data_IF_547388210002
#
_entry.id   IF_547388210002
#
_cell.length_a   1.000
_cell.length_b   1.000
_cell.length_c   1.000
_cell.angle_alpha   90.00
_cell.angle_beta   90.00
_cell.angle_gamma   90.00
#
_symmetry.space_group_name_H-M   'P 1'
#
loop_
_entity.id
_entity.type
_entity.pdbx_description
1 polymer ?
#
# COMPACT_ATOMS: atom_id res chain seq x y z
N UNK A 1 -5.26 26.15 -4.42
CA UNK A 1 -4.74 25.45 -3.14
C UNK A 1 -3.33 25.71 -3.69
N UNK A 2 -1.95 25.76 -2.82
CA UNK A 2 -0.56 26.03 -3.11
C UNK A 2 -0.30 24.15 -3.09
N UNK A 3 0.29 24.07 -4.31
CA UNK A 3 1.64 22.45 -4.59
C UNK A 3 1.77 21.99 -3.25
N UNK A 4 2.66 22.87 -2.63
CA UNK A 4 3.16 22.15 -1.15
C UNK A 4 1.92 21.83 -0.44
N UNK A 5 0.83 22.27 -0.03
CA UNK A 5 -0.34 21.86 0.90
C UNK A 5 -0.67 20.58 0.31
N UNK A 6 -0.87 20.24 -0.99
CA UNK A 6 -1.43 19.14 -1.40
C UNK A 6 -0.44 18.43 -1.47
N UNK A 7 0.73 18.05 -1.01
CA UNK A 7 1.87 17.40 -1.41
C UNK A 7 1.77 16.89 0.76
N UNK A 8 1.54 17.87 1.18
CA UNK A 8 1.23 17.10 2.66
C UNK A 8 0.53 16.35 2.86
N UNK A 9 -1.00 17.25 2.50
CA UNK A 9 -2.24 16.20 2.53
C UNK A 9 -2.40 14.51 1.73
N UNK A 10 -1.38 14.42 0.71
CA UNK A 10 -1.18 13.36 0.36
C UNK A 10 0.02 12.17 1.05
N UNK A 11 0.86 13.10 1.55
CA UNK A 11 1.57 12.48 2.69
C UNK A 11 1.30 11.73 3.77
N UNK A 12 0.28 12.78 4.53
CA UNK A 12 -0.50 12.23 5.73
C UNK A 12 -1.43 11.15 4.96
N UNK A 13 -2.15 11.28 4.37
CA UNK A 13 -3.55 10.19 3.67
C UNK A 13 -2.56 9.40 3.20
N UNK A 14 -1.25 8.67 2.59
CA UNK A 14 -1.08 7.70 2.50
C UNK A 14 -0.22 7.28 3.74
N UNK A 15 0.47 7.80 4.43
CA UNK A 15 1.30 7.62 5.27
C UNK A 15 -0.51 6.51 6.79
N UNK A 16 -1.21 6.98 6.90
CA UNK A 16 -2.62 7.14 7.73
C UNK A 16 -3.24 5.51 7.06
N UNK A 17 -3.03 5.41 5.58
CA UNK A 17 -3.39 4.18 4.43
C UNK A 17 -2.72 3.16 5.13
N UNK A 18 -1.16 3.35 5.19
CA UNK A 18 -0.31 2.27 5.34
C UNK A 18 -0.44 1.68 6.93
N UNK A 19 -0.31 2.66 7.65
CA UNK A 19 -0.68 2.16 9.32
C UNK A 19 -1.81 1.77 9.61
N UNK A 20 -2.97 1.89 8.93
CA UNK A 20 -4.16 1.55 9.12
C UNK A 20 -3.92 0.06 8.83
N UNK A 21 -3.49 -0.33 7.86
CA UNK A 21 -3.37 -1.66 7.02
C UNK A 21 -1.99 -2.44 7.84
N UNK A 22 -1.67 -2.09 8.49
CA UNK A 22 -0.56 -3.06 9.40
C UNK A 22 -1.28 -3.08 10.39
N UNK A 23 -2.04 -1.84 11.09
CA UNK A 23 -3.11 -2.26 12.59
C UNK A 23 -3.96 -3.14 12.30
N UNK A 24 -4.38 -3.34 11.20
CA UNK A 24 -5.73 -4.25 10.56
C UNK A 24 -4.97 -5.80 10.44
N UNK A 25 -3.68 -6.20 10.02
CA UNK A 25 -2.99 -6.84 10.32
C UNK A 25 -2.30 -7.35 11.74
N UNK A 26 -1.91 -6.55 12.43
CA UNK A 26 -1.68 -6.53 13.79
C UNK A 26 -3.04 -6.68 14.79
N UNK A 27 -4.39 -7.05 14.26
CA UNK A 27 -5.14 -7.34 15.25
C UNK A 27 -5.73 -5.81 15.93
N UNK A 28 -4.91 -4.98 15.88
CA UNK A 28 -5.31 -3.65 16.78
C UNK A 28 -6.30 -2.93 16.81
N UNK A 29 -7.22 -3.45 15.44
CA UNK A 29 -8.68 -2.79 15.35
C UNK A 29 -9.57 -3.71 15.71
N UNK A 30 -9.59 -4.83 15.75
CA UNK A 30 -9.81 -6.09 16.53
C UNK A 30 -10.55 -7.16 14.95
N UNK A 31 -11.24 -8.28 15.60
CA UNK A 31 -11.52 -9.67 14.46
C UNK A 31 -11.92 -9.38 13.04
N UNK A 32 -11.77 -10.32 12.47
CA UNK A 32 -11.75 -9.88 11.10
C UNK A 32 -13.55 -10.09 11.09
N UNK A 33 -13.92 -9.43 10.54
CA UNK A 33 -15.85 -8.94 10.30
C UNK A 33 -16.37 -7.68 10.58
N UNK A 34 -15.27 -7.42 11.99
CA UNK A 34 -15.91 -6.21 12.00
C UNK A 34 -15.97 -4.84 11.22
N UNK A 35 -16.42 -3.82 11.50
CA UNK A 35 -16.33 -2.61 10.85
C UNK A 35 -15.59 -2.36 10.21
N UNK A 36 -14.63 -1.96 8.72
CA UNK A 36 -13.15 -1.91 8.19
C UNK A 36 -12.39 -2.21 8.93
N UNK A 37 -12.51 -4.19 9.08
CA UNK A 37 -11.62 -4.84 9.42
C UNK A 37 -11.29 -6.02 8.16
N UNK A 38 -10.69 -5.73 7.58
CA UNK A 38 -9.94 -6.69 6.44
C UNK A 38 -10.01 -8.31 6.84
N UNK A 39 -8.57 -8.41 7.51
CA UNK A 39 -8.02 -9.78 8.12
C UNK A 39 -8.19 -9.26 9.74
N UNK A 40 -8.11 -8.86 10.28
CA UNK A 40 -8.06 -8.46 11.85
C UNK A 40 -6.92 -9.17 12.35
N UNK A 41 -6.31 -10.20 11.83
CA UNK A 41 -4.87 -11.08 12.28
C UNK A 41 -3.92 -11.20 10.75
N UNK A 42 -2.57 -11.91 11.39
CA UNK A 42 -1.73 -11.34 10.68
C UNK A 42 -1.54 -13.32 9.58
N UNK A 43 -2.08 -14.30 10.47
CA UNK A 43 -1.80 -15.35 9.44
C UNK A 43 -3.37 -15.56 9.24
N UNK A 44 -4.75 -14.65 9.06
CA UNK A 44 -5.95 -14.54 7.82
C UNK A 44 -5.00 -14.30 6.58
N UNK A 45 -4.54 -12.83 7.09
CA UNK A 45 -3.63 -12.06 5.88
C UNK A 45 -2.72 -12.93 5.54
N UNK A 46 -2.09 -13.67 5.54
CA UNK A 46 -1.03 -14.62 4.72
C UNK A 46 -1.72 -15.47 3.98
N UNK A 47 -2.61 -16.03 4.78
CA UNK A 47 -3.50 -17.02 4.26
C UNK A 47 -4.10 -16.49 3.29
N UNK A 48 -4.66 -15.20 3.09
CA UNK A 48 -5.22 -14.49 1.79
C UNK A 48 -4.13 -14.39 0.88
N UNK A 49 -3.40 -13.82 1.08
CA UNK A 49 -1.88 -13.44 0.31
C UNK A 49 -2.14 -14.92 -0.33
N UNK A 50 -2.03 -16.23 0.05
CA UNK A 50 -1.19 -17.60 -0.28
C UNK A 50 -2.43 -17.43 -1.65
N UNK A 51 -4.05 -17.32 -1.52
CA UNK A 51 -4.96 -17.65 -2.07
C UNK A 51 -5.23 -16.95 -3.33
N UNK A 52 -4.24 -15.46 -3.66
CA UNK A 52 -4.13 -14.73 -4.35
C UNK A 52 -2.78 -14.44 -4.86
N UNK A 53 -2.16 -15.59 -4.32
CA UNK A 53 -1.08 -15.85 -5.01
C UNK A 53 -1.18 -17.02 -5.41
N UNK A 54 -1.38 -17.74 -6.22
CA UNK A 54 -1.50 -19.36 -6.80
C UNK A 54 -0.31 -20.11 -7.62
N UNK A 55 0.66 -18.96 -7.93
CA UNK A 55 1.50 -19.40 -8.90
C UNK A 55 3.09 -19.22 -7.88
N UNK A 56 3.06 -18.94 -6.82
CA UNK A 56 4.13 -19.18 -6.11
C UNK A 56 3.59 -20.43 -5.10
N UNK A 57 4.96 -21.12 -4.40
CA UNK A 57 4.58 -21.96 -3.49
C UNK A 57 4.20 -21.17 -1.89
N UNK A 58 3.24 -21.98 -1.15
CA UNK A 58 2.56 -21.06 -0.10
C UNK A 58 4.11 -20.27 1.13
N UNK A 59 4.79 -21.22 1.13
CA UNK A 59 6.25 -20.75 1.69
C UNK A 59 6.46 -19.21 1.42
N UNK A 60 6.74 -18.64 -0.17
CA UNK A 60 7.31 -17.72 -0.54
C UNK A 60 6.18 -16.43 -0.15
N UNK A 61 4.82 -16.79 -0.76
CA UNK A 61 3.74 -15.85 -0.47
C UNK A 61 3.66 -15.35 1.25
N UNK A 62 4.26 -16.03 1.89
CA UNK A 62 4.18 -15.58 3.45
C UNK A 62 5.67 -14.97 3.13
N UNK A 63 6.54 -15.50 2.88
CA UNK A 63 7.88 -14.13 2.85
C UNK A 63 7.50 -12.98 2.70
N UNK A 64 6.58 -13.17 1.07
CA UNK A 64 6.18 -11.72 0.49
C UNK A 64 5.77 -10.68 1.29
N UNK A 65 4.60 -11.65 2.13
CA UNK A 65 3.72 -10.88 2.95
C UNK A 65 3.75 -10.08 3.89
N UNK A 66 5.13 -10.63 4.43
CA UNK A 66 6.22 -10.12 5.80
C UNK A 66 7.19 -9.01 5.67
N UNK A 67 7.88 -9.48 3.62
CA UNK A 67 8.59 -8.15 3.25
C UNK A 67 7.65 -7.15 3.35
N UNK A 68 6.41 -6.95 2.17
CA UNK A 68 5.13 -6.37 1.98
C UNK A 68 4.74 -5.26 3.17
N UNK A 69 4.56 -6.00 4.31
CA UNK A 69 4.46 -5.05 5.78
C UNK A 69 5.23 -4.37 5.97
N UNK A 70 6.47 -5.01 6.17
CA UNK A 70 7.88 -4.40 6.75
C UNK A 70 8.08 -2.71 5.85
N UNK A 71 7.86 -3.14 4.34
CA UNK A 71 8.00 -2.07 3.73
C UNK A 71 6.97 -1.19 3.78
N UNK A 72 5.73 -1.37 3.92
CA UNK A 72 4.59 -0.49 4.11
C UNK A 72 4.77 0.45 5.66
N UNK A 73 5.40 -0.47 6.15
CA UNK A 73 5.74 0.53 7.87
C UNK A 73 6.65 1.43 7.56
N UNK A 74 7.78 0.99 6.95
CA UNK A 74 9.34 1.91 6.16
C UNK A 74 8.82 3.17 5.65
N UNK A 75 7.92 2.90 4.51
CA UNK A 75 7.28 4.25 3.87
C UNK A 75 6.44 5.07 4.49
N UNK A 76 5.85 4.32 5.25
CA UNK A 76 4.83 5.34 6.55
C UNK A 76 5.81 6.05 7.10
N UNK A 77 6.71 5.79 7.73
CA UNK A 77 7.53 6.46 8.16
C UNK A 77 8.23 7.49 7.82
N UNK A 78 8.75 7.18 6.23
CA UNK A 78 9.54 8.01 5.68
C UNK A 78 8.46 9.35 5.50
N UNK A 79 7.02 8.77 4.84
CA UNK A 79 5.97 9.90 5.17
C UNK A 79 5.68 10.71 5.63
N UNK A 80 5.77 10.61 7.25
CA UNK A 80 5.84 11.17 8.36
C UNK A 80 6.77 12.11 8.42
N UNK A 81 7.74 11.44 8.37
CA UNK A 81 9.15 12.36 8.89
C UNK A 81 10.23 12.89 7.47
N UNK A 82 8.91 13.09 5.96
CA UNK A 82 9.64 13.38 5.28
C UNK A 82 11.20 13.05 4.59
N UNK A 83 11.41 11.98 5.35
CA UNK A 83 12.49 11.54 4.86
C UNK A 83 12.61 11.27 3.11
N UNK A 84 13.40 11.53 2.54
CA UNK A 84 13.97 11.12 1.06
C UNK A 84 12.99 11.24 0.03
N UNK A 85 11.70 12.05 0.33
CA UNK A 85 10.81 12.25 -0.33
C UNK A 85 9.87 11.95 -1.76
N UNK A 86 11.41 12.21 -2.66
CA UNK A 86 11.37 11.94 -4.19
C UNK A 86 11.31 10.07 -3.84
N UNK A 87 12.26 9.60 -3.37
CA UNK A 87 12.05 8.05 -3.49
C UNK A 87 11.57 7.66 -2.59
N UNK A 88 11.18 8.26 -1.92
CA UNK A 88 9.73 7.51 -1.09
C UNK A 88 8.25 7.97 -1.89
N UNK A 89 8.08 8.51 -2.58
CA UNK A 89 6.83 8.87 -3.48
C UNK A 89 6.72 7.02 -4.85
N UNK A 90 8.24 7.35 -5.18
CA UNK A 90 8.46 6.41 -6.32
C UNK A 90 8.20 5.00 -5.91
N UNK A 91 8.64 4.75 -4.56
CA UNK A 91 9.09 3.66 -4.27
C UNK A 91 7.35 2.87 -3.54
N UNK A 92 6.52 3.77 -2.83
CA UNK A 92 5.08 3.80 -3.04
C UNK A 92 4.42 3.34 -4.12
N UNK A 93 4.57 4.33 -5.29
CA UNK A 93 4.36 4.23 -6.45
C UNK A 93 4.00 2.84 -6.78
N UNK A 94 5.81 2.39 -6.99
CA UNK A 94 5.86 1.11 -7.38
C UNK A 94 5.34 -0.44 -6.74
N UNK A 95 4.78 0.07 -5.55
CA UNK A 95 4.72 -1.10 -4.53
C UNK A 95 2.96 -1.25 -4.65
N UNK A 96 1.94 0.44 -4.62
CA UNK A 96 0.75 0.20 -5.75
C UNK A 96 0.46 -0.42 -6.61
N UNK A 97 1.67 -0.37 -7.48
CA UNK A 97 0.87 -0.77 -8.69
C UNK A 97 0.94 -2.35 -8.50
N UNK A 98 2.32 -2.72 -7.93
CA UNK A 98 2.64 -4.54 -7.92
C UNK A 98 1.71 -4.80 -7.40
N UNK A 99 0.76 -4.74 -6.28
CA UNK A 99 -0.56 -4.86 -5.40
C UNK A 99 -1.53 -4.89 -6.82
N UNK A 100 -2.08 -3.58 -7.50
CA UNK A 100 -2.94 -3.81 -8.56
C UNK A 100 -2.46 -5.07 -9.55
N UNK A 101 -1.51 -5.08 -9.75
CA UNK A 101 -1.35 -6.08 -11.16
C UNK A 101 -1.70 -7.09 -10.04
N UNK A 102 -1.44 -7.77 -9.01
CA UNK A 102 -1.40 -8.72 -8.41
C UNK A 102 -2.67 -9.17 -8.06
N UNK A 103 -3.42 -8.44 -8.03
CA UNK A 103 -5.12 -8.36 -7.22
C UNK A 103 -5.80 -8.43 -8.63
N UNK A 104 -5.53 -7.96 -9.82
CA UNK A 104 -6.09 -8.42 -10.95
C UNK A 104 -5.62 -9.34 -11.87
N UNK A 105 -4.57 -10.16 -11.98
CA UNK A 105 -4.44 -11.27 -12.37
C UNK A 105 -4.57 -12.31 -11.48
N UNK A 106 -4.94 -12.06 -9.91
CA UNK A 106 -5.45 -13.47 -9.45
C UNK A 106 -6.55 -13.40 -9.10
N UNK A 107 -7.95 -12.35 -8.75
CA UNK A 107 -8.53 -12.37 -8.19
C UNK A 107 -9.80 -12.10 -9.89
N UNK A 108 -9.07 -11.67 -10.47
CA UNK A 108 -10.05 -11.19 -12.04
C UNK A 108 -10.55 -9.28 -11.77
N UNK A 109 -10.37 -8.83 -12.74
CA UNK A 109 -10.81 -7.21 -12.91
C UNK A 109 -12.31 -7.13 -11.40
N UNK A 110 -13.24 -7.89 -11.71
CA UNK A 110 -14.24 -7.70 -11.10
C UNK A 110 -14.50 -7.24 -10.06
N UNK A 111 -13.76 -8.66 -9.49
CA UNK A 111 -13.91 -8.64 -7.78
C UNK A 111 -12.33 -7.78 -7.44
N UNK A 112 -11.22 -7.43 -8.09
CA UNK A 112 -10.02 -6.40 -7.86
C UNK A 112 -10.67 -5.22 -7.78
N UNK A 113 -11.85 -5.07 -8.47
CA UNK A 113 -11.95 -3.42 -8.26
C UNK A 113 -12.21 -2.45 -7.04
N UNK A 114 -13.12 -3.34 -6.43
CA UNK A 114 -13.27 -2.52 -5.18
C UNK A 114 -12.16 -2.04 -4.07
N UNK A 115 -10.73 -3.01 -4.33
CA UNK A 115 -9.45 -2.58 -3.58
C UNK A 115 -8.89 -2.04 -4.91
N UNK A 116 -8.47 -1.78 -5.50
CA UNK A 116 -7.78 -1.38 -6.29
C UNK A 116 -7.94 0.18 -6.97
N UNK A 117 -9.50 0.69 -6.56
CA UNK A 117 -9.60 1.76 -7.39
C UNK A 117 -8.74 3.20 -6.19
N UNK A 118 -9.22 2.97 -5.27
CA UNK A 118 -8.13 3.52 -4.39
C UNK A 118 -7.07 3.44 -4.27
N UNK A 119 -6.45 2.60 -4.54
CA UNK A 119 -5.00 1.98 -5.13
C UNK A 119 -4.33 2.86 -6.00
N UNK A 120 -4.90 2.42 -7.27
CA UNK A 120 -4.83 3.61 -8.41
C UNK A 120 -4.54 4.71 -8.20
N UNK A 121 -5.71 5.64 -7.68
CA UNK A 121 -6.11 7.09 -7.05
C UNK A 121 -4.74 7.24 -6.53
N UNK A 122 -4.14 6.96 -5.61
CA UNK A 122 -2.95 7.05 -5.08
C UNK A 122 -1.55 6.56 -5.57
N UNK A 123 -1.56 5.76 -6.42
CA UNK A 123 -0.44 5.28 -7.49
C UNK A 123 -0.48 6.58 -8.46
N UNK A 124 -1.36 6.95 -8.83
CA UNK A 124 -1.53 8.26 -10.25
C UNK A 124 -0.60 8.96 -9.39
N UNK A 125 -1.07 9.70 -8.23
CA UNK A 125 -0.88 11.31 -7.40
C UNK A 125 0.38 10.85 -6.69
N UNK A 126 0.90 9.82 -6.56
CA UNK A 126 2.90 9.64 -6.06
C UNK A 126 3.15 9.93 -7.47
N UNK A 127 2.83 9.17 -8.87
CA UNK A 127 3.73 9.38 -9.67
C UNK A 127 3.89 10.47 -10.16
N UNK A 128 2.53 11.81 -10.01
CA UNK A 128 2.82 12.88 -10.52
C UNK A 128 3.56 13.31 -9.50
N UNK A 129 3.39 13.64 -8.16
CA UNK A 129 4.04 13.88 -7.17
C UNK A 129 5.64 13.85 -7.32
N UNK A 130 6.01 12.65 -7.75
CA UNK A 130 7.74 12.38 -7.98
C UNK A 130 8.41 12.97 -9.18
N UNK A 131 7.14 12.99 -10.26
CA UNK A 131 7.76 13.94 -11.83
C UNK A 131 7.99 15.23 -11.14
N UNK A 132 6.68 15.97 -10.20
CA UNK A 132 7.23 17.08 -10.38
C UNK A 132 8.33 17.44 -9.68
N UNK A 133 8.58 16.90 -8.44
CA UNK A 133 9.83 16.72 -7.37
C UNK A 133 11.21 17.14 -8.48
N UNK A 134 10.87 15.90 -9.38
CA UNK A 134 12.30 15.33 -10.20
C UNK A 134 12.37 16.21 -10.91
N UNK A 135 11.73 17.44 -11.60
CA UNK A 135 11.55 18.23 -12.85
C UNK A 135 12.23 19.62 -12.06
N UNK A 136 11.94 19.80 -10.78
CA UNK A 136 12.55 20.79 -9.93
C UNK A 136 14.10 20.91 -9.77
N UNK A 137 14.17 19.50 -9.60
CA UNK A 137 15.75 19.53 -9.37
C UNK A 137 16.92 19.89 -10.66
N UNK A 138 16.31 19.85 -11.63
CA UNK A 138 16.77 19.72 -13.21
C UNK A 138 16.57 20.96 -13.54
#
# INVERSE_FOLDING_TARGET
MSFKIFVIVCRFFLATTYLWVIADRLSLLGPAGNMGVVWGNFETFLNYTASITPWFPKQLSYVLGYVATIVELVLAIFFVFNIKLKETFLASFLLLVTFTISMIFSLGFKQAYDFIIFTILLATSNWYIFWRIKKAQG
#
